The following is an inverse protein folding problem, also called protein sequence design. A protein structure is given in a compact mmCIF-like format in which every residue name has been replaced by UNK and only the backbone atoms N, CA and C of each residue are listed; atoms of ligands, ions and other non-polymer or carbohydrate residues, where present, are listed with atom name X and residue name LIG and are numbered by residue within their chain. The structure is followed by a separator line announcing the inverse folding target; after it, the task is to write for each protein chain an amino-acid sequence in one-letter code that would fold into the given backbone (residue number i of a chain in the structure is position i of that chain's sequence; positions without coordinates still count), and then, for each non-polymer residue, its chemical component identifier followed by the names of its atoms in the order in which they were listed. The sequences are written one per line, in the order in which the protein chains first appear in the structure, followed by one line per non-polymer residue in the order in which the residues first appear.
data_IF_733290621409
#
_entry.id   IF_733290621409
#
_cell.length_a   1.000
_cell.length_b   1.000
_cell.length_c   1.000
_cell.angle_alpha   90.00
_cell.angle_beta   90.00
_cell.angle_gamma   90.00
#
_symmetry.space_group_name_H-M   'P 1'
#
loop_
_entity.id
_entity.type
_entity.pdbx_description
1 polymer ?
#
# COMPACT_ATOMS: atom_id res chain seq x y z
N UNK A 1 -7.10 -9.99 22.56
CA UNK A 1 -6.35 -9.12 23.12
C UNK A 1 -5.70 -8.54 22.05
N UNK A 2 -5.58 -7.44 20.94
CA UNK A 2 -4.68 -7.58 19.75
C UNK A 2 -3.00 -7.55 19.96
N UNK A 3 -2.45 -8.03 19.07
CA UNK A 3 -1.05 -8.74 18.71
C UNK A 3 -0.14 -7.32 19.30
N UNK A 4 1.16 -7.64 19.71
CA UNK A 4 1.78 -6.39 20.00
C UNK A 4 2.05 -5.05 18.97
N UNK A 5 1.94 -4.05 18.90
CA UNK A 5 1.97 -3.27 17.92
C UNK A 5 1.14 -3.07 16.98
N UNK A 6 -0.21 -3.67 16.72
CA UNK A 6 -1.60 -3.73 15.99
C UNK A 6 -2.55 -2.27 16.83
N UNK A 7 -2.38 -1.52 16.10
CA UNK A 7 -3.49 -0.22 16.68
C UNK A 7 -4.29 0.30 15.74
N UNK A 8 -5.25 0.39 16.21
CA UNK A 8 -6.44 1.13 15.36
C UNK A 8 -5.86 2.17 14.23
N UNK A 9 -5.16 2.76 14.63
CA UNK A 9 -4.26 3.68 13.68
C UNK A 9 -3.65 2.85 12.24
N UNK A 10 -2.59 1.36 12.90
CA UNK A 10 -2.83 0.83 11.96
C UNK A 10 -3.04 0.07 11.01
N UNK A 11 -4.82 -0.16 11.10
CA UNK A 11 -5.32 -0.87 10.49
C UNK A 11 -6.16 0.11 9.32
N UNK A 12 -6.36 1.28 10.07
CA UNK A 12 -6.35 2.21 9.20
C UNK A 12 -5.57 2.83 7.82
N UNK A 13 -4.08 2.59 7.81
CA UNK A 13 -2.69 2.61 7.38
C UNK A 13 -3.19 1.13 6.33
N UNK A 14 -3.77 0.25 6.81
CA UNK A 14 -3.67 -0.70 5.85
C UNK A 14 -4.68 -0.59 5.03
N UNK A 15 -5.83 -0.30 5.84
CA UNK A 15 -7.15 -0.19 4.79
C UNK A 15 -7.10 0.88 3.65
N UNK A 16 -6.20 2.03 4.01
CA UNK A 16 -6.17 2.82 2.76
C UNK A 16 -5.11 3.00 1.92
N UNK A 17 -4.07 2.07 2.13
CA UNK A 17 -3.23 1.38 0.96
C UNK A 17 -3.42 0.18 0.40
N UNK A 18 -4.30 -0.54 1.02
CA UNK A 18 -4.73 -1.63 0.36
C UNK A 18 -5.91 -0.89 -0.94
N UNK A 19 -6.95 -0.14 -0.40
CA UNK A 19 -7.58 0.65 -1.22
C UNK A 19 -7.13 1.67 -2.12
N UNK A 20 -5.76 2.36 -2.02
CA UNK A 20 -4.77 2.69 -3.34
C UNK A 20 -4.40 1.91 -4.19
N UNK A 21 -3.98 0.71 -3.49
CA UNK A 21 -3.29 -0.95 -4.42
C UNK A 21 -4.92 -1.34 -5.30
N UNK A 22 -6.00 -1.07 -5.20
CA UNK A 22 -7.17 -1.36 -5.71
C UNK A 22 -7.31 -0.30 -6.68
N UNK A 23 -6.28 0.61 -6.89
CA UNK A 23 -6.98 1.92 -7.99
C UNK A 23 -7.44 2.99 -7.19
N UNK A 24 -8.08 2.75 -6.13
CA UNK A 24 -9.16 3.70 -5.54
C UNK A 24 -8.23 5.34 -5.51
N UNK A 25 -8.99 6.48 -5.86
CA UNK A 25 -8.29 7.92 -5.91
C UNK A 25 -8.11 8.21 -4.89
N UNK A 26 -7.25 9.10 -4.08
CA UNK A 26 -6.89 9.78 -2.96
C UNK A 26 -7.87 10.59 -2.91
N UNK A 27 -8.50 11.47 -2.96
CA UNK A 27 -10.48 12.26 -2.78
C UNK A 27 -11.03 10.84 -2.07
N UNK A 28 -11.27 9.78 -3.02
CA UNK A 28 -12.14 9.21 -2.06
C UNK A 28 -11.68 8.61 -0.59
N UNK A 29 -10.29 8.29 -0.79
CA UNK A 29 -9.34 7.65 0.24
C UNK A 29 -9.56 8.79 1.59
N UNK A 30 -9.03 10.00 0.99
CA UNK A 30 -9.53 11.53 1.88
C UNK A 30 -10.72 11.82 2.56
N UNK A 31 -12.00 11.45 2.04
CA UNK A 31 -13.08 11.30 2.24
C UNK A 31 -13.58 10.37 3.30
N UNK A 32 -13.03 8.93 2.89
CA UNK A 32 -13.44 7.43 3.90
C UNK A 32 -12.40 8.05 4.73
N UNK A 33 -11.21 8.71 5.28
CA UNK A 33 -10.48 9.14 5.81
C UNK A 33 -11.50 10.22 6.94
N UNK A 34 -11.97 11.47 6.44
CA UNK A 34 -12.51 12.33 7.39
C UNK A 34 -11.39 13.31 7.14
N UNK A 35 -10.62 13.39 5.95
CA UNK A 35 -9.79 14.88 5.88
C UNK A 35 -10.35 15.53 5.04
N UNK A 36 -9.95 16.56 5.15
CA UNK A 36 -10.39 18.04 4.33
C UNK A 36 -9.04 18.01 3.31
N UNK A 37 -7.66 17.43 3.18
CA UNK A 37 -7.06 17.54 2.53
C UNK A 37 -6.09 16.41 2.19
N UNK A 38 -6.03 16.14 1.02
CA UNK A 38 -5.38 14.67 0.40
C UNK A 38 -3.90 14.95 0.43
N UNK A 39 -3.29 15.99 1.29
CA UNK A 39 -1.80 16.26 1.45
C UNK A 39 -1.15 15.20 2.10
N UNK A 40 -1.91 14.28 3.28
CA UNK A 40 -1.55 13.13 4.16
C UNK A 40 -2.08 11.96 4.04
N UNK A 41 -2.82 12.28 2.45
CA UNK A 41 -3.21 10.69 1.87
C UNK A 41 -2.57 10.40 0.86
N UNK A 42 -1.30 11.27 0.42
CA UNK A 42 -0.47 11.10 -0.86
C UNK A 42 0.81 10.08 0.05
N UNK A 43 0.87 10.03 0.70
CA UNK A 43 1.49 9.01 1.67
C UNK A 43 1.09 7.22 1.13
N UNK A 44 0.04 6.70 0.70
CA UNK A 44 -0.40 5.54 0.35
C UNK A 44 -0.04 5.85 -1.06
N UNK A 45 -0.25 6.50 -2.09
CA UNK A 45 0.35 6.62 -3.18
C UNK A 45 1.54 6.16 -3.18
N UNK A 46 2.40 6.91 -2.88
CA UNK A 46 3.61 6.63 -2.85
C UNK A 46 4.13 4.95 -2.34
N UNK A 47 3.67 4.49 -1.37
CA UNK A 47 3.40 2.98 -1.39
C UNK A 47 3.22 2.45 -1.91
N UNK A 48 2.28 2.24 -2.53
CA UNK A 48 1.86 1.61 -3.59
C UNK A 48 2.86 1.66 -4.67
N UNK A 49 3.69 3.09 -5.20
CA UNK A 49 4.79 3.26 -5.90
C UNK A 49 6.01 2.32 -6.01
N UNK A 50 6.21 2.49 -4.84
CA UNK A 50 7.26 1.73 -4.35
C UNK A 50 6.86 0.04 -4.60
N UNK A 51 5.87 -0.24 -4.08
CA UNK A 51 5.11 -1.83 -4.42
C UNK A 51 5.61 -1.93 -6.08
N UNK A 52 4.71 -1.76 -6.50
CA UNK A 52 5.00 -1.66 -8.14
C UNK A 52 6.29 -1.55 -8.88
N UNK A 53 6.89 -0.34 -8.26
CA UNK A 53 8.17 0.04 -8.61
C UNK A 53 9.35 -0.90 -8.08
N UNK A 54 9.35 -2.07 -7.18
CA UNK A 54 10.05 -2.47 -6.48
C UNK A 54 11.27 -3.37 -7.15
N UNK A 55 12.53 -2.90 -7.31
CA UNK A 55 13.72 -3.58 -7.81
C UNK A 55 13.56 -5.00 -8.13
N UNK A 56 13.52 -5.39 -6.63
CA UNK A 56 13.58 -6.82 -6.21
C UNK A 56 12.86 -7.51 -7.13
N UNK A 57 11.72 -7.47 -7.18
CA UNK A 57 10.61 -7.84 -8.84
C UNK A 57 11.67 -8.78 -9.86
N UNK A 58 12.52 -8.09 -10.19
CA UNK A 58 13.66 -8.68 -10.98
C UNK A 58 14.29 -9.68 -10.58
N UNK A 59 14.79 -9.80 -9.33
CA UNK A 59 15.54 -11.24 -8.72
C UNK A 59 14.22 -12.58 -8.53
N UNK A 60 12.99 -11.89 -8.30
CA UNK A 60 12.00 -13.28 -8.50
C UNK A 60 11.58 -13.44 -9.44
N UNK A 61 11.73 -12.55 -10.35
CA UNK A 61 11.21 -13.02 -12.41
C UNK A 61 12.75 -13.89 -12.76
N UNK A 62 13.64 -13.71 -12.09
CA UNK A 62 15.12 -14.59 -12.72
C UNK A 62 14.96 -16.16 -12.06
N UNK A 63 14.85 -15.51 -10.52
CA UNK A 63 14.47 -17.15 -9.85
C UNK A 63 13.70 -17.98 -10.39
N UNK A 64 12.31 -17.84 -10.54
CA UNK A 64 11.21 -17.94 -11.52
C UNK A 64 11.51 -19.17 -12.63
N UNK A 65 12.44 -18.01 -13.53
CA UNK A 65 13.07 -18.99 -14.94
C UNK A 65 13.86 -19.60 -14.80
N UNK A 66 14.42 -19.48 -13.29
CA UNK A 66 15.83 -20.82 -13.52
C UNK A 66 15.04 -22.36 -13.02
N UNK A 67 14.14 -22.14 -12.14
CA UNK A 67 13.56 -23.31 -11.51
C UNK A 67 12.24 -24.08 -12.82
N UNK A 68 12.26 -22.92 -13.71
CA UNK A 68 11.53 -23.88 -14.97
C UNK A 68 12.56 -24.71 -15.88
N UNK A 69 13.47 -24.50 -15.82
CA UNK A 69 14.74 -24.90 -17.12
C UNK A 69 15.50 -26.16 -15.97
#
# INVERSE_FOLDING_TARGET
MKAKGISCHSLRHSAATWARAGGAKLDAIADQLGRASTDTTRIYARIVDKMTENPARYLEAMLAAQASA
#
